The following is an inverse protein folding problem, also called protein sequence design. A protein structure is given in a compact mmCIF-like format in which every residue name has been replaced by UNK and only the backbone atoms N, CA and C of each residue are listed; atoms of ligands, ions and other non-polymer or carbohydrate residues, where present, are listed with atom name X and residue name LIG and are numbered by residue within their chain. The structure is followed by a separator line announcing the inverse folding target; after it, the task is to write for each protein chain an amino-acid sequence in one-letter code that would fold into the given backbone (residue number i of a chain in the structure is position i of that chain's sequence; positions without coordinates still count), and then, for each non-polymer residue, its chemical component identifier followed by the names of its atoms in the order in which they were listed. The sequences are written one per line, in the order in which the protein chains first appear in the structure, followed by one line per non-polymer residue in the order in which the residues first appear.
data_IF_642655208209
#
_entry.id   IF_642655208209
#
_cell.length_a   1.000
_cell.length_b   1.000
_cell.length_c   1.000
_cell.angle_alpha   90.00
_cell.angle_beta   90.00
_cell.angle_gamma   90.00
#
_symmetry.space_group_name_H-M   'P 1'
#
loop_
_entity.id
_entity.type
_entity.pdbx_description
1 polymer ?
#
# COMPACT_ATOMS: atom_id res chain seq x y z
N UNK A 1 39.31 -45.72 -22.03
CA UNK A 1 37.79 -44.81 -22.43
C UNK A 1 37.50 -44.81 -20.91
N UNK A 2 38.22 -43.27 -20.40
CA UNK A 2 38.22 -42.54 -19.05
C UNK A 2 37.84 -41.31 -19.68
N UNK A 3 38.69 -40.70 -20.42
CA UNK A 3 38.76 -39.06 -20.57
C UNK A 3 37.20 -38.56 -21.48
N UNK A 4 36.54 -39.84 -22.20
CA UNK A 4 35.29 -39.54 -23.65
C UNK A 4 33.96 -39.70 -22.58
N UNK A 5 33.85 -39.76 -21.44
CA UNK A 5 33.07 -40.24 -20.47
C UNK A 5 32.81 -38.87 -19.65
N UNK A 6 34.31 -38.05 -18.96
CA UNK A 6 33.95 -36.92 -19.06
C UNK A 6 33.19 -35.52 -19.76
N UNK A 7 33.30 -35.74 -21.10
CA UNK A 7 33.42 -34.92 -21.88
C UNK A 7 31.74 -34.59 -22.33
N UNK A 8 30.77 -36.55 -21.92
CA UNK A 8 29.54 -36.63 -21.74
C UNK A 8 28.80 -35.91 -20.62
N UNK A 9 29.24 -35.65 -19.63
CA UNK A 9 28.76 -35.40 -18.73
C UNK A 9 28.98 -33.80 -18.23
N UNK A 10 29.99 -33.12 -18.99
CA UNK A 10 30.37 -31.87 -19.13
C UNK A 10 28.99 -31.59 -20.33
N UNK A 11 28.75 -32.17 -21.22
CA UNK A 11 27.72 -31.54 -22.20
C UNK A 11 26.81 -31.65 -21.81
N UNK A 12 25.77 -32.39 -20.47
CA UNK A 12 24.80 -32.65 -19.95
C UNK A 12 24.60 -31.55 -18.76
N UNK A 13 25.50 -31.15 -18.31
CA UNK A 13 25.59 -29.87 -17.57
C UNK A 13 25.74 -28.47 -17.82
N UNK A 14 26.20 -28.65 -19.33
CA UNK A 14 25.88 -27.15 -19.69
C UNK A 14 24.62 -27.15 -20.04
N UNK A 15 23.64 -27.79 -20.80
CA UNK A 15 22.30 -27.90 -20.91
C UNK A 15 21.23 -27.58 -20.15
N UNK A 16 21.61 -27.79 -18.95
CA UNK A 16 20.64 -27.64 -17.71
C UNK A 16 20.62 -26.64 -17.33
N UNK A 17 21.65 -25.51 -17.86
CA UNK A 17 21.25 -23.98 -16.79
C UNK A 17 20.89 -23.07 -17.73
N UNK A 18 19.49 -23.13 -19.14
CA UNK A 18 19.15 -22.17 -19.24
C UNK A 18 17.77 -22.05 -18.59
N UNK A 19 17.31 -22.38 -17.33
CA UNK A 19 15.98 -22.50 -16.61
C UNK A 19 16.48 -21.06 -15.89
N UNK A 20 17.49 -20.24 -15.29
CA UNK A 20 17.77 -19.69 -14.67
C UNK A 20 17.57 -18.14 -15.01
N UNK A 21 16.88 -17.55 -16.80
CA UNK A 21 17.17 -16.39 -17.19
C UNK A 21 15.81 -15.66 -17.24
N UNK A 22 14.73 -15.98 -16.71
CA UNK A 22 13.52 -15.38 -16.09
C UNK A 22 13.61 -14.39 -15.02
N UNK A 23 15.27 -14.36 -14.03
CA UNK A 23 15.04 -13.44 -13.08
C UNK A 23 16.01 -11.91 -13.57
N UNK A 24 16.27 -12.17 -14.52
CA UNK A 24 17.04 -10.87 -15.00
C UNK A 24 16.52 -10.27 -16.39
N UNK A 25 15.40 -10.35 -16.47
CA UNK A 25 14.32 -9.55 -17.18
C UNK A 25 14.48 -8.19 -17.29
N UNK A 26 15.43 -7.60 -17.89
CA UNK A 26 15.92 -5.88 -17.57
C UNK A 26 14.49 -5.16 -18.35
N UNK A 27 13.86 -5.66 -19.56
CA UNK A 27 12.83 -5.29 -19.58
C UNK A 27 11.37 -5.03 -18.78
N UNK A 28 11.73 -5.58 -17.32
CA UNK A 28 10.38 -5.40 -16.54
C UNK A 28 10.87 -4.23 -15.69
N UNK A 29 11.87 -3.40 -15.89
CA UNK A 29 12.24 -2.56 -14.99
C UNK A 29 11.46 -1.28 -15.60
N UNK A 30 11.50 -1.21 -16.73
CA UNK A 30 10.79 0.03 -17.67
C UNK A 30 9.05 -0.33 -17.19
N UNK A 31 8.45 -1.13 -16.71
CA UNK A 31 7.46 -1.15 -16.85
C UNK A 31 6.86 -0.49 -15.39
N UNK A 32 7.10 -1.09 -14.33
CA UNK A 32 6.97 -0.87 -13.45
C UNK A 32 7.52 1.17 -12.78
N UNK A 33 7.30 1.65 -13.46
CA UNK A 33 7.08 3.11 -12.85
C UNK A 33 6.23 3.38 -12.11
N UNK A 34 6.08 3.76 -10.97
CA UNK A 34 5.34 3.66 -9.65
C UNK A 34 4.35 5.10 -10.22
N UNK A 35 2.86 4.50 -10.57
CA UNK A 35 1.78 5.04 -10.85
C UNK A 35 1.97 6.49 -10.27
N UNK A 36 2.10 7.88 -10.96
CA UNK A 36 1.74 8.98 -10.47
C UNK A 36 0.82 9.86 -9.93
N UNK A 37 1.09 10.44 -9.08
CA UNK A 37 0.04 10.81 -7.75
C UNK A 37 -1.71 11.03 -8.60
N UNK A 38 -1.34 11.29 -10.13
CA UNK A 38 -2.46 11.67 -10.72
C UNK A 38 -3.33 10.05 -11.52
N UNK A 39 -2.59 9.38 -11.62
CA UNK A 39 -2.84 8.07 -12.02
C UNK A 39 -3.67 7.57 -10.55
N UNK A 40 -2.89 7.43 -9.35
CA UNK A 40 -3.51 6.97 -8.56
C UNK A 40 -4.36 7.67 -7.90
N UNK A 41 -5.08 9.29 -8.23
CA UNK A 41 -6.05 9.65 -8.05
C UNK A 41 -7.33 9.20 -9.33
N UNK A 42 -6.77 9.40 -10.46
CA UNK A 42 -7.50 8.19 -11.35
C UNK A 42 -8.01 7.17 -11.01
N UNK A 43 -7.13 6.19 -10.67
CA UNK A 43 -7.52 4.92 -10.21
C UNK A 43 -8.52 4.82 -9.59
N UNK A 44 -8.60 5.56 -8.64
CA UNK A 44 -9.32 5.61 -7.13
C UNK A 44 -10.91 6.22 -7.56
N UNK A 45 -11.17 7.18 -8.26
CA UNK A 45 -12.09 7.83 -9.39
C UNK A 45 -12.72 6.57 -9.70
N UNK A 46 -11.59 6.12 -10.53
CA UNK A 46 -12.26 4.90 -11.55
C UNK A 46 -12.97 3.80 -11.13
N UNK A 47 -12.30 3.40 -9.60
CA UNK A 47 -12.84 2.88 -8.60
C UNK A 47 -13.92 2.61 -8.11
N UNK A 48 -13.65 4.07 -8.07
CA UNK A 48 -15.41 3.83 -7.13
C UNK A 48 -16.61 4.42 -8.14
N UNK A 49 -16.68 4.58 -10.01
CA UNK A 49 -17.25 4.79 -10.24
C UNK A 49 -17.90 3.60 -10.11
N UNK A 50 -16.94 2.75 -10.57
CA UNK A 50 -17.49 0.83 -10.69
C UNK A 50 -18.13 0.61 -9.58
N UNK A 51 -17.66 0.96 -8.51
CA UNK A 51 -17.85 0.13 -7.08
C UNK A 51 -19.71 0.72 -6.83
N UNK A 52 -19.74 2.16 -7.59
CA UNK A 52 -21.57 2.80 -6.95
C UNK A 52 -21.96 2.28 -8.50
N UNK A 53 -21.48 1.59 -9.02
CA UNK A 53 -22.38 1.10 -10.66
C UNK A 53 -23.03 2.36 -11.78
N UNK A 54 -22.36 3.72 -11.47
CA UNK A 54 -22.61 4.91 -12.21
C UNK A 54 -22.70 4.31 -13.84
N UNK A 55 -23.80 5.27 -13.88
CA UNK A 55 -24.05 5.40 -15.97
C UNK A 55 -23.10 6.69 -16.28
N UNK A 56 -22.28 6.73 -17.14
CA UNK A 56 -22.03 8.09 -17.62
C UNK A 56 -21.92 9.25 -17.98
N UNK A 57 -23.47 9.38 -17.76
CA UNK A 57 -23.39 10.94 -17.34
C UNK A 57 -23.26 11.31 -15.98
N UNK A 58 -24.08 10.16 -15.05
CA UNK A 58 -23.90 10.41 -13.78
C UNK A 58 -22.47 10.41 -13.51
N UNK A 59 -21.24 9.20 -13.92
CA UNK A 59 -20.23 9.38 -13.69
C UNK A 59 -18.95 10.62 -14.15
N UNK A 60 -19.91 11.06 -15.23
CA UNK A 60 -19.13 12.09 -15.90
C UNK A 60 -19.62 13.71 -14.96
N UNK A 61 -20.27 14.07 -13.83
CA UNK A 61 -21.25 14.41 -13.21
C UNK A 61 -20.02 14.13 -11.57
N UNK A 62 -20.16 13.12 -11.38
CA UNK A 62 -19.57 12.39 -10.00
C UNK A 62 -18.04 12.89 -10.09
N UNK A 63 -17.18 12.65 -11.21
CA UNK A 63 -15.76 12.62 -11.23
C UNK A 63 -14.84 14.33 -10.73
N UNK A 64 -15.72 15.03 -11.26
CA UNK A 64 -15.19 16.14 -10.94
C UNK A 64 -15.28 16.46 -9.60
N UNK A 65 -16.58 16.16 -8.71
CA UNK A 65 -16.87 16.40 -7.49
C UNK A 65 -15.72 15.42 -6.68
N UNK A 66 -15.40 14.23 -7.03
CA UNK A 66 -15.00 12.93 -6.39
C UNK A 66 -13.44 13.26 -6.19
N UNK A 67 -13.11 13.81 -7.64
CA UNK A 67 -11.32 14.19 -7.15
C UNK A 67 -11.22 15.26 -6.45
N UNK A 68 -11.99 16.43 -6.37
CA UNK A 68 -12.08 17.65 -5.70
C UNK A 68 -12.25 16.97 -3.88
N UNK A 69 -13.12 16.23 -3.59
CA UNK A 69 -12.96 15.50 -2.03
C UNK A 69 -11.79 14.48 -1.99
N UNK A 70 -11.61 13.82 -2.94
CA UNK A 70 -10.22 13.45 -2.84
C UNK A 70 -8.96 13.94 -2.20
N UNK A 71 -8.71 15.25 -2.75
CA UNK A 71 -7.73 16.24 -2.56
C UNK A 71 -7.73 17.16 -1.59
N UNK A 72 -8.97 17.52 -1.11
CA UNK A 72 -9.35 17.97 -0.04
C UNK A 72 -8.91 17.05 1.57
N UNK A 73 -9.37 15.99 1.45
CA UNK A 73 -8.93 15.02 2.37
C UNK A 73 -7.97 14.59 2.31
N UNK A 74 -7.04 14.87 1.16
CA UNK A 74 -5.12 14.35 1.45
C UNK A 74 -4.84 15.77 1.64
N UNK A 75 -5.14 16.78 1.77
CA UNK A 75 -5.14 18.21 2.24
C UNK A 75 -5.07 17.96 3.82
N UNK A 76 -6.35 17.22 4.26
CA UNK A 76 -6.19 17.47 5.68
C UNK A 76 -5.77 16.66 6.25
N UNK A 77 -4.75 15.32 5.65
CA UNK A 77 -4.62 14.36 6.11
C UNK A 77 -2.68 14.88 6.05
N UNK A 78 -2.70 15.68 5.46
CA UNK A 78 -1.26 16.24 5.39
C UNK A 78 -0.86 17.39 6.13
N UNK A 79 -2.08 17.96 6.75
CA UNK A 79 -1.90 19.74 7.02
C UNK A 79 -0.93 19.13 8.57
N UNK A 80 -0.78 18.40 9.01
CA UNK A 80 0.14 18.47 10.50
C UNK A 80 0.93 17.48 10.00
N UNK A 81 1.35 16.60 8.98
CA UNK A 81 2.35 16.11 8.14
C UNK A 81 4.05 16.44 8.40
N UNK A 82 4.63 16.26 9.27
CA UNK A 82 6.38 16.75 9.78
C UNK A 82 6.91 16.04 8.81
N UNK A 83 7.94 16.86 7.53
CA UNK A 83 8.35 16.04 6.66
C UNK A 83 9.54 15.63 7.26
N UNK A 84 9.89 13.97 6.75
CA UNK A 84 10.84 13.06 8.17
C UNK A 84 12.22 13.64 7.34
N UNK A 85 12.89 15.09 7.85
CA UNK A 85 13.64 15.39 7.40
C UNK A 85 14.66 14.39 8.55
N UNK A 86 15.71 14.21 8.01
CA UNK A 86 17.07 13.85 8.69
C UNK A 86 16.51 12.21 9.51
N UNK A 87 16.41 11.46 7.45
CA UNK A 87 17.39 10.46 8.19
C UNK A 87 18.82 9.80 7.49
N UNK A 88 19.58 11.01 8.44
CA UNK A 88 20.68 10.51 8.79
C UNK A 88 21.31 9.11 8.28
N UNK A 89 21.95 8.80 7.91
CA UNK A 89 22.48 7.13 7.13
C UNK A 89 22.27 6.67 8.58
N UNK A 90 21.85 5.52 8.66
CA UNK A 90 21.96 4.41 9.66
C UNK A 90 22.90 3.36 9.23
N UNK A 91 23.76 4.07 9.12
CA UNK A 91 25.12 2.61 9.67
C UNK A 91 25.25 2.81 11.06
N UNK A 92 24.64 1.83 11.17
CA UNK A 92 24.76 0.86 13.18
C UNK A 92 23.64 0.26 13.22
N UNK A 93 23.71 -1.41 13.02
CA UNK A 93 22.61 -2.08 13.38
C UNK A 93 22.48 -2.38 14.58
N UNK A 94 22.83 -1.75 15.75
CA UNK A 94 23.25 -2.32 17.14
C UNK A 94 22.97 -1.09 18.39
N UNK A 95 22.20 0.18 17.97
CA UNK A 95 22.13 1.04 18.83
C UNK A 95 20.32 0.96 18.73
N UNK A 96 19.92 0.82 20.06
CA UNK A 96 18.58 0.23 20.22
C UNK A 96 18.66 2.33 20.78
N UNK A 97 18.72 3.10 20.43
CA UNK A 97 18.46 4.61 20.39
C UNK A 97 16.74 5.02 20.82
N UNK A 98 16.95 5.46 22.40
CA UNK A 98 15.62 5.33 22.73
C UNK A 98 15.31 6.29 22.33
N UNK A 99 13.47 5.95 21.37
CA UNK A 99 13.15 7.19 20.75
C UNK A 99 12.99 8.50 22.07
N UNK A 100 13.36 9.59 21.92
CA UNK A 100 13.10 10.79 22.59
C UNK A 100 11.46 10.76 23.25
N UNK A 101 11.59 10.74 24.45
CA UNK A 101 10.31 11.24 24.82
C UNK A 101 9.82 12.59 24.80
N UNK A 102 8.59 12.69 23.60
CA UNK A 102 8.00 14.29 23.93
C UNK A 102 7.58 14.26 25.05
N UNK A 103 8.40 15.77 25.19
CA UNK A 103 7.21 16.43 26.59
C UNK A 103 5.99 16.69 26.51
N UNK A 104 5.68 16.74 27.99
CA UNK A 104 4.30 16.73 27.97
C UNK A 104 3.48 18.27 27.06
N UNK A 105 4.05 19.58 26.60
CA UNK A 105 3.57 21.01 25.63
C UNK A 105 3.69 20.12 24.34
N UNK A 106 4.84 19.17 23.81
CA UNK A 106 4.74 18.94 22.15
C UNK A 106 3.89 17.85 22.27
N UNK A 107 3.37 16.77 23.29
CA UNK A 107 2.05 15.88 23.64
C UNK A 107 0.68 16.91 23.37
N UNK A 108 0.63 17.83 23.98
CA UNK A 108 -0.12 18.58 24.48
C UNK A 108 -0.77 19.41 22.77
N UNK A 109 0.46 20.01 21.90
CA UNK A 109 0.65 20.51 20.91
C UNK A 109 0.08 19.56 20.01
N UNK A 110 0.53 18.43 19.86
CA UNK A 110 0.39 16.84 19.17
C UNK A 110 -1.60 16.56 19.03
N UNK A 111 -1.84 16.48 20.20
CA UNK A 111 -3.46 16.48 20.50
C UNK A 111 -4.21 17.45 20.39
N UNK A 112 -4.18 18.87 20.06
CA UNK A 112 -4.38 19.69 19.81
C UNK A 112 -4.53 19.69 17.95
N UNK A 113 -3.74 19.31 17.73
CA UNK A 113 -3.41 19.57 16.38
C UNK A 113 -4.27 18.09 15.84
N UNK A 114 -4.46 16.85 16.12
CA UNK A 114 -5.18 15.83 15.96
C UNK A 114 -7.05 16.16 15.88
N UNK A 115 -7.20 16.90 16.61
CA UNK A 115 -8.37 17.78 16.88
C UNK A 115 -9.00 18.55 16.05
N UNK A 116 -7.96 19.60 15.81
CA UNK A 116 -8.19 20.56 14.29
C UNK A 116 -8.23 19.86 13.16
N UNK A 117 -7.27 18.68 13.05
CA UNK A 117 -7.40 17.76 12.12
C UNK A 117 -8.70 17.15 11.76
N UNK A 118 -9.27 16.37 12.95
CA UNK A 118 -10.27 16.04 12.64
C UNK A 118 -11.40 16.46 12.37
N UNK A 119 -11.87 18.05 13.23
CA UNK A 119 -13.10 19.10 12.93
C UNK A 119 -12.64 18.72 11.34
N UNK A 120 -11.90 19.83 10.72
CA UNK A 120 -11.44 19.94 8.91
C UNK A 120 -12.06 18.66 8.41
N UNK A 121 -11.67 17.84 8.95
CA UNK A 121 -12.61 16.08 8.35
C UNK A 121 -13.87 16.12 8.31
N UNK A 122 -14.14 16.15 9.59
CA UNK A 122 -15.80 16.12 9.30
C UNK A 122 -15.95 17.08 8.49
N UNK A 123 -15.80 18.37 8.77
CA UNK A 123 -16.02 19.66 7.49
C UNK A 123 -16.19 19.50 6.16
N UNK A 124 -15.18 18.67 5.63
CA UNK A 124 -14.82 18.14 4.43
C UNK A 124 -15.93 17.41 3.90
N UNK A 125 -16.16 16.36 4.85
CA UNK A 125 -17.69 15.05 4.66
C UNK A 125 -18.92 15.67 5.02
N UNK A 126 -19.23 16.73 5.74
CA UNK A 126 -20.45 16.97 5.65
C UNK A 126 -20.27 17.77 3.91
N UNK A 127 -19.34 18.64 3.73
CA UNK A 127 -19.13 19.40 2.51
C UNK A 127 -19.88 18.82 1.38
N UNK A 128 -18.92 17.56 1.09
CA UNK A 128 -19.34 16.94 0.05
C UNK A 128 -20.36 15.87 0.17
N UNK A 129 -20.83 15.19 1.38
CA UNK A 129 -21.97 14.76 1.27
C UNK A 129 -23.07 15.50 0.88
N UNK A 130 -22.92 17.02 1.20
CA UNK A 130 -24.23 17.53 0.13
C UNK A 130 -23.99 18.00 -1.00
N UNK A 131 -22.99 17.97 -1.87
CA UNK A 131 -22.88 17.75 -3.24
C UNK A 131 -22.89 16.59 -4.02
N UNK A 132 -22.41 15.24 -3.18
CA UNK A 132 -22.92 14.01 -3.45
C UNK A 132 -24.66 14.05 -3.50
N UNK A 133 -25.46 14.23 -2.75
CA UNK A 133 -26.57 13.94 -2.30
C UNK A 133 -27.19 14.72 -3.29
N UNK A 134 -26.89 15.75 -4.73
CA UNK A 134 -27.09 16.31 -6.05
C UNK A 134 -27.24 14.95 -7.11
N UNK A 135 -26.26 14.28 -7.23
CA UNK A 135 -25.92 13.79 -7.82
C UNK A 135 -26.09 11.88 -7.72
N UNK A 136 -26.32 11.53 -6.48
CA UNK A 136 -25.86 10.49 -6.07
C UNK A 136 -27.14 9.87 -5.11
N UNK A 137 -28.20 8.47 -5.41
CA UNK A 137 -28.58 7.99 -4.36
C UNK A 137 -27.96 7.83 -2.78
N UNK A 138 -28.62 7.88 -1.56
CA UNK A 138 -28.30 7.90 -0.22
C UNK A 138 -27.38 6.63 -0.15
N UNK A 139 -27.37 5.05 -0.84
CA UNK A 139 -27.43 4.05 -1.11
C UNK A 139 -26.11 4.14 -1.71
N UNK A 140 -25.72 5.11 -2.53
CA UNK A 140 -24.28 5.02 -3.14
C UNK A 140 -23.79 5.90 -2.32
N UNK A 141 -24.06 6.72 -1.68
CA UNK A 141 -23.30 7.51 -0.90
C UNK A 141 -22.93 6.76 0.77
N UNK A 142 -23.88 6.24 1.30
CA UNK A 142 -23.35 5.08 1.98
C UNK A 142 -22.21 3.90 1.60
N UNK A 143 -22.55 3.87 0.03
CA UNK A 143 -20.92 2.68 -0.58
C UNK A 143 -19.71 3.64 -0.09
N UNK A 144 -19.78 5.32 -0.72
CA UNK A 144 -18.56 5.66 -0.71
C UNK A 144 -17.74 5.28 0.84
N UNK A 145 -18.45 5.77 1.86
CA UNK A 145 -17.92 5.99 3.29
C UNK A 145 -17.84 4.51 3.79
N UNK A 146 -18.28 3.36 3.61
CA UNK A 146 -18.47 1.93 3.64
C UNK A 146 -16.64 1.89 2.99
N UNK A 147 -16.42 2.25 1.16
CA UNK A 147 -15.45 1.86 0.37
C UNK A 147 -14.79 2.46 1.58
N UNK A 148 -14.42 3.98 1.88
CA UNK A 148 -13.35 4.43 2.94
C UNK A 148 -12.85 4.08 3.86
N UNK A 149 -13.90 3.49 5.08
CA UNK A 149 -13.63 2.49 6.14
C UNK A 149 -13.00 1.15 5.43
N UNK A 150 -13.03 0.72 4.53
CA UNK A 150 -12.37 -0.65 4.39
C UNK A 150 -11.48 -0.11 3.75
N UNK A 151 -10.91 0.36 3.07
CA UNK A 151 -9.21 0.94 2.00
C UNK A 151 -8.48 1.53 3.90
N UNK A 152 -9.18 2.33 4.56
CA UNK A 152 -8.74 2.48 5.48
C UNK A 152 -7.91 1.30 6.28
N UNK A 153 -8.78 0.12 6.57
CA UNK A 153 -8.98 -1.03 7.47
C UNK A 153 -7.79 -2.06 6.58
N UNK A 154 -7.78 -2.26 5.15
CA UNK A 154 -6.84 -2.64 4.50
C UNK A 154 -5.03 -1.44 4.45
N UNK A 155 -5.20 -0.45 4.42
CA UNK A 155 -3.52 0.25 4.88
C UNK A 155 -2.95 -0.09 6.03
N UNK A 156 -4.20 -0.04 7.62
CA UNK A 156 -4.03 -0.68 8.36
C UNK A 156 -3.68 -1.79 8.97
N UNK A 157 -4.45 -2.90 8.09
CA UNK A 157 -3.58 -4.16 8.25
C UNK A 157 -2.18 -4.24 7.62
N UNK A 158 -1.79 -3.67 6.19
CA UNK A 158 -0.94 -3.97 5.64
C UNK A 158 0.21 -2.82 6.41
N UNK A 159 -0.09 -1.87 6.74
CA UNK A 159 1.06 -0.88 7.66
C UNK A 159 1.18 -2.07 8.72
N UNK A 160 0.79 -2.82 9.87
CA UNK A 160 0.52 -3.63 10.58
C UNK A 160 1.45 -4.89 10.59
N UNK A 161 0.98 -5.55 9.30
CA UNK A 161 2.09 -6.62 8.69
C UNK A 161 3.60 -6.56 8.50
N UNK A 162 3.35 -5.23 7.75
CA UNK A 162 4.91 -4.65 7.21
C UNK A 162 5.76 -4.35 8.75
N UNK A 163 5.07 -3.79 10.02
CA UNK A 163 5.76 -3.55 11.20
C UNK A 163 6.00 -4.64 11.48
N UNK A 164 5.71 -5.60 11.46
CA UNK A 164 6.16 -6.68 12.42
C UNK A 164 6.98 -7.74 11.58
N UNK A 165 7.16 -7.37 10.11
CA UNK A 165 8.19 -7.91 9.69
C UNK A 165 9.81 -7.38 9.09
N UNK A 166 10.38 -7.88 10.25
CA UNK A 166 11.91 -7.43 10.07
C UNK A 166 12.32 -7.36 9.05
N UNK A 167 13.09 -6.12 8.24
CA UNK A 167 14.09 -6.00 7.34
C UNK A 167 14.69 -7.22 6.98
N UNK A 168 14.67 -8.30 6.14
CA UNK A 168 15.44 -9.37 5.30
C UNK A 168 15.00 -10.58 5.66
N UNK A 169 14.23 -10.76 6.42
CA UNK A 169 12.85 -12.55 6.40
C UNK A 169 12.06 -12.12 5.28
N UNK A 170 12.95 -12.25 4.29
CA UNK A 170 11.68 -13.06 3.02
C UNK A 170 10.84 -14.27 3.59
N UNK A 171 9.83 -13.96 2.86
CA UNK A 171 8.36 -15.24 3.33
C UNK A 171 8.92 -16.53 2.98
N UNK A 172 8.92 -16.86 4.17
CA UNK A 172 8.70 -18.49 4.55
C UNK A 172 7.64 -18.69 5.26
N UNK A 173 6.22 -17.95 4.73
CA UNK A 173 5.11 -18.49 4.89
C UNK A 173 4.69 -19.84 3.48
N UNK A 174 5.39 -20.90 4.05
CA UNK A 174 5.43 -21.89 2.65
C UNK A 174 5.46 -23.60 3.31
N UNK A 175 6.42 -23.91 4.39
CA UNK A 175 6.61 -24.98 4.75
C UNK A 175 5.80 -24.91 6.57
N UNK A 176 4.59 -25.40 6.92
CA UNK A 176 4.47 -26.26 7.77
C UNK A 176 4.64 -27.30 7.57
N UNK A 177 5.95 -27.83 8.56
CA UNK A 177 6.47 -29.33 8.89
C UNK A 177 5.15 -30.46 8.73
N UNK A 178 5.23 -31.11 7.68
CA UNK A 178 3.70 -31.82 7.49
C UNK A 178 4.43 -33.30 8.92
N UNK A 179 3.43 -33.30 9.68
CA UNK A 179 3.47 -34.55 10.74
C UNK A 179 4.60 -35.67 9.96
N UNK A 180 5.46 -36.58 10.78
CA UNK A 180 5.77 -37.95 10.02
C UNK A 180 4.70 -38.52 9.51
N UNK A 181 4.61 -39.20 8.63
CA UNK A 181 3.41 -40.67 8.70
C UNK A 181 3.84 -41.57 9.44
N UNK A 182 3.01 -42.53 10.12
CA UNK A 182 3.56 -43.31 11.06
C UNK A 182 3.68 -44.61 10.64
N UNK A 183 4.98 -45.30 10.56
CA UNK A 183 5.72 -46.33 9.86
C UNK A 183 4.62 -47.55 9.41
N UNK A 184 5.26 -47.68 8.33
CA UNK A 184 4.19 -49.63 7.86
C UNK A 184 5.18 -50.39 7.79
N UNK A 185 5.18 -51.17 8.80
CA UNK A 185 6.04 -52.79 8.54
C UNK A 185 6.15 -53.21 7.78
#
# INVERSE_FOLDING_TARGET
MKTKFIYVILAVLLMGSQMALSAQNTDNKERKQRPTQQQMMQMQVDQMVKTLMLDDATAAKFTPVYEKYLKELRECRMMNHKPRTDKAKATDANAKKERPSMTDDEIATMLRNQFTQSRKMLDVREKYYNEFSKILSQKQILKIYQQEKMNANKFKKEFDRRKGQKPGQGHHQGQRPRAPRPDQK
#
